data_IF_165866553453
#
_entry.id   IF_165866553453
#
_cell.length_a   1.000
_cell.length_b   1.000
_cell.length_c   1.000
_cell.angle_alpha   90.00
_cell.angle_beta   90.00
_cell.angle_gamma   90.00
#
_symmetry.space_group_name_H-M   'P 1'
#
loop_
_entity.id
_entity.type
_entity.pdbx_description
1 polymer ?
#
# COMPACT_ATOMS: atom_id res chain seq x y z
N UNK A 1 5.94 -3.21 -4.32
CA UNK A 1 4.93 -2.29 -3.72
C UNK A 1 5.98 -3.18 -2.37
N UNK A 2 6.20 -2.35 -0.94
CA UNK A 2 6.33 -3.14 0.26
C UNK A 2 5.43 -3.01 0.80
N UNK A 3 5.37 -4.12 2.04
CA UNK A 3 4.46 -3.64 3.26
C UNK A 3 4.89 -4.27 4.92
N UNK A 4 3.91 -3.91 5.83
CA UNK A 4 4.77 -4.44 7.03
C UNK A 4 3.34 -4.85 7.57
N UNK A 5 2.92 -5.67 8.84
CA UNK A 5 2.37 -5.64 9.55
C UNK A 5 2.43 -5.96 10.52
N UNK A 6 1.78 -5.14 11.79
CA UNK A 6 2.44 -5.31 13.48
C UNK A 6 1.22 -4.64 14.19
N UNK A 7 1.33 -5.70 15.50
CA UNK A 7 0.71 -5.41 16.21
C UNK A 7 1.40 -4.52 17.20
N UNK A 8 0.30 -3.64 17.74
CA UNK A 8 0.85 -2.24 18.30
C UNK A 8 0.38 -2.10 20.01
N UNK A 9 -0.16 -3.44 20.54
CA UNK A 9 -1.28 -3.17 21.82
C UNK A 9 -2.62 -3.20 21.17
N UNK A 10 -2.82 -2.18 20.67
CA UNK A 10 -4.10 -1.47 20.58
C UNK A 10 -4.83 -1.64 18.85
N UNK A 11 -4.47 -2.72 18.52
CA UNK A 11 -4.46 -2.99 17.08
C UNK A 11 -3.33 -3.72 16.13
N UNK A 12 -3.78 -3.78 14.70
CA UNK A 12 -3.16 -3.87 14.00
C UNK A 12 -2.57 -3.00 13.03
N UNK A 13 -1.52 -2.64 12.90
CA UNK A 13 -0.82 -1.31 11.78
C UNK A 13 -0.24 -1.99 10.81
N UNK A 14 -0.59 -1.38 9.68
CA UNK A 14 -0.58 -2.26 8.47
C UNK A 14 0.15 -0.90 7.79
N UNK A 15 1.48 -0.62 7.31
CA UNK A 15 1.88 0.28 6.66
C UNK A 15 2.44 -0.57 5.41
N UNK A 16 2.03 0.31 4.04
CA UNK A 16 2.30 -0.08 2.81
C UNK A 16 3.26 0.83 1.93
N UNK A 17 4.11 1.08 1.66
CA UNK A 17 5.42 1.60 0.97
C UNK A 17 5.31 1.33 -0.82
N UNK A 18 4.78 2.54 -1.58
CA UNK A 18 4.62 2.43 -3.15
C UNK A 18 5.49 3.62 -3.92
N UNK A 19 6.16 3.29 -4.55
CA UNK A 19 6.44 3.89 -5.61
C UNK A 19 5.31 5.18 -5.92
N UNK A 20 5.80 6.38 -6.13
CA UNK A 20 4.66 7.23 -6.58
C UNK A 20 4.77 7.33 -8.34
N UNK A 21 3.11 7.54 -8.76
CA UNK A 21 3.37 7.47 -10.37
C UNK A 21 4.31 8.70 -10.46
N UNK A 22 5.18 8.50 -11.11
CA UNK A 22 6.38 9.43 -11.68
C UNK A 22 5.69 10.55 -12.34
N UNK A 23 5.28 11.19 -11.91
CA UNK A 23 5.38 12.89 -12.72
C UNK A 23 6.55 12.71 -13.84
N UNK A 24 6.56 12.33 -15.60
CA UNK A 24 7.52 12.65 -16.11
C UNK A 24 8.71 13.76 -15.42
N UNK A 25 8.68 14.26 -15.05
CA UNK A 25 9.45 15.42 -14.96
C UNK A 25 10.35 15.19 -13.07
N UNK A 26 9.74 14.08 -12.65
CA UNK A 26 10.46 13.89 -11.05
C UNK A 26 11.92 12.88 -11.12
N UNK A 27 12.75 12.90 -10.33
CA UNK A 27 14.00 12.52 -10.55
C UNK A 27 14.14 11.36 -9.58
N UNK A 28 13.30 11.17 -8.74
CA UNK A 28 13.08 10.39 -7.84
C UNK A 28 12.06 9.43 -7.59
N UNK A 29 11.50 8.16 -7.46
CA UNK A 29 10.32 7.63 -7.08
C UNK A 29 10.29 8.14 -5.85
N UNK A 30 9.61 8.82 -4.64
CA UNK A 30 9.08 9.35 -3.39
C UNK A 30 7.91 7.89 -3.07
N UNK A 31 8.64 7.22 -2.06
CA UNK A 31 7.96 6.36 -1.42
C UNK A 31 6.72 6.78 -0.91
N UNK A 32 5.37 7.00 -1.00
CA UNK A 32 4.19 7.05 -0.26
C UNK A 32 4.30 6.20 0.47
N UNK A 33 3.72 6.49 2.10
CA UNK A 33 3.67 5.22 2.76
C UNK A 33 2.31 5.49 2.99
N UNK A 34 1.54 4.42 3.18
CA UNK A 34 0.08 4.51 3.89
C UNK A 34 0.16 3.80 5.07
N UNK A 35 -0.46 4.63 5.86
CA UNK A 35 -0.59 3.86 7.21
C UNK A 35 -2.07 3.54 8.15
N UNK A 36 -2.31 2.64 7.92
CA UNK A 36 -4.19 2.39 8.60
C UNK A 36 -3.69 1.21 9.28
N UNK A 37 -3.90 1.58 10.94
CA UNK A 37 -4.77 0.75 11.84
C UNK A 37 -6.32 0.05 11.77
N UNK A 38 -6.16 -1.64 12.30
CA UNK A 38 -7.48 -2.46 11.92
C UNK A 38 -7.51 -2.95 13.57
N UNK A 39 -8.80 -3.53 13.89
CA UNK A 39 -9.00 -4.19 14.79
C UNK A 39 -8.30 -5.25 15.22
N UNK A 40 -8.40 -6.20 14.21
CA UNK A 40 -7.88 -7.18 13.52
C UNK A 40 -6.66 -7.51 12.57
N UNK A 41 -6.32 -8.39 12.78
CA UNK A 41 -5.08 -8.96 11.69
C UNK A 41 -5.32 -9.36 10.72
N UNK A 42 -6.86 -10.38 10.68
CA UNK A 42 -7.62 -10.29 9.47
C UNK A 42 -7.85 -9.02 8.78
N UNK A 43 -8.72 -7.85 9.43
CA UNK A 43 -9.16 -6.83 8.56
C UNK A 43 -7.77 -6.13 7.96
N UNK A 44 -6.16 -6.49 8.18
CA UNK A 44 -5.60 -5.74 7.89
C UNK A 44 -4.83 -5.97 6.91
N UNK A 45 -4.84 -7.86 6.40
CA UNK A 45 -4.37 -8.31 5.62
C UNK A 45 -5.34 -8.14 4.35
N UNK A 46 -7.17 -8.26 4.59
CA UNK A 46 -8.11 -8.33 3.77
C UNK A 46 -7.47 -6.60 3.06
N UNK A 47 -7.57 -5.25 4.05
CA UNK A 47 -7.29 -4.26 3.40
C UNK A 47 -5.88 -4.22 2.64
N UNK A 48 -4.48 -5.18 2.45
CA UNK A 48 -3.54 -5.50 2.01
C UNK A 48 -3.88 -5.77 0.80
N UNK A 49 -4.44 -6.95 0.84
CA UNK A 49 -5.19 -8.09 -0.38
C UNK A 49 -6.15 -6.65 -1.24
N UNK A 50 -7.01 -5.55 -1.12
CA UNK A 50 -7.92 -4.93 -1.70
C UNK A 50 -6.68 -3.82 -2.60
N UNK A 51 -5.57 -3.04 -1.64
CA UNK A 51 -4.85 -2.48 -2.06
C UNK A 51 -3.94 -3.23 -3.31
N UNK A 52 -3.21 -4.38 -2.86
CA UNK A 52 -2.61 -4.83 -3.90
C UNK A 52 -3.64 -5.68 -5.53
N UNK A 53 -5.19 -5.41 -5.32
CA UNK A 53 -5.79 -5.60 -6.66
C UNK A 53 -6.14 -4.34 -7.13
N UNK A 54 -6.18 -3.44 -6.58
CA UNK A 54 -6.11 -1.69 -6.72
C UNK A 54 -5.07 -1.61 -7.66
N UNK A 55 -3.92 -1.84 -7.11
CA UNK A 55 -2.80 -1.45 -7.90
C UNK A 55 -2.42 -2.32 -9.09
N UNK A 56 -2.37 -3.50 -9.05
CA UNK A 56 -2.60 -4.38 -10.34
C UNK A 56 -3.25 -3.55 -11.51
N UNK A 57 -4.75 -3.50 -11.23
CA UNK A 57 -5.82 -3.02 -12.29
C UNK A 57 -5.06 -1.61 -12.44
N UNK A 58 -4.80 -0.53 -12.21
CA UNK A 58 -4.37 0.42 -11.80
C UNK A 58 -2.93 0.31 -12.89
N UNK A 59 -1.62 -0.85 -12.96
CA UNK A 59 -0.73 -0.70 -13.97
C UNK A 59 -1.37 -1.52 -14.93
N UNK A 60 -2.59 -2.41 -14.94
CA UNK A 60 -2.68 -2.69 -16.62
C UNK A 60 -3.43 -1.89 -17.21
N UNK A 61 -4.26 -0.68 -16.85
CA UNK A 61 -4.62 0.41 -17.47
C UNK A 61 -4.01 1.37 -18.20
N UNK A 62 -2.46 1.58 -17.09
CA UNK A 62 -1.47 2.45 -17.31
C UNK A 62 -1.10 1.85 -18.94
N UNK A 63 -0.89 0.71 -19.03
CA UNK A 63 0.11 -0.21 -20.24
C UNK A 63 -0.43 -0.01 -20.96
N UNK A 64 -2.02 0.25 -21.80
CA UNK A 64 -3.03 0.43 -22.52
C UNK A 64 -2.17 1.88 -23.58
#
# INVERSE_FOLDING_TARGET
>A
MKYSISNTGNGWLLKIWEPSPIRSDSSLPFLYQIKTLHATQADALEALATHQTMNEYHLMQSAS
#
